data_IF_694290606739
#
_entry.id   IF_694290606739
#
_cell.length_a   1.000
_cell.length_b   1.000
_cell.length_c   1.000
_cell.angle_alpha   90.00
_cell.angle_beta   90.00
_cell.angle_gamma   90.00
#
_symmetry.space_group_name_H-M   'P 1'
#
loop_
_entity.id
_entity.type
_entity.pdbx_description
1 polymer ?
#
# COMPACT_ATOMS: atom_id res chain seq x y z
N UNK A 1 10.26 15.84 -4.48
CA UNK A 1 9.07 16.13 -5.12
C UNK A 1 8.26 14.65 -4.86
N UNK A 2 7.64 14.15 -5.08
CA UNK A 2 6.75 12.86 -4.98
C UNK A 2 6.15 12.74 -6.37
N UNK A 3 6.51 11.73 -6.89
CA UNK A 3 5.89 11.52 -8.12
C UNK A 3 4.73 9.97 -7.67
N UNK A 4 3.82 10.02 -8.19
CA UNK A 4 2.13 9.34 -7.90
C UNK A 4 2.61 8.28 -9.06
N UNK A 5 1.71 7.24 -8.88
CA UNK A 5 1.68 5.75 -9.89
C UNK A 5 1.81 6.36 -11.41
N UNK A 6 0.68 7.21 -11.69
CA UNK A 6 0.37 7.61 -12.76
C UNK A 6 1.32 8.48 -13.63
N UNK A 7 2.43 8.85 -13.06
CA UNK A 7 3.69 10.09 -13.02
C UNK A 7 3.20 11.21 -13.25
N UNK A 8 2.41 11.88 -12.01
CA UNK A 8 2.09 13.17 -12.22
C UNK A 8 2.53 13.65 -10.74
N UNK A 9 2.98 15.04 -10.94
CA UNK A 9 3.40 15.28 -9.46
C UNK A 9 2.49 15.79 -8.22
N UNK A 10 2.57 16.24 -7.46
CA UNK A 10 1.68 16.44 -6.71
C UNK A 10 0.82 18.32 -6.78
N UNK A 11 1.13 18.69 -8.02
CA UNK A 11 0.19 19.46 -8.35
C UNK A 11 -0.44 18.89 -9.50
N UNK A 12 -0.36 17.68 -9.64
CA UNK A 12 -1.14 17.10 -10.96
C UNK A 12 -0.63 17.69 -12.58
N UNK A 13 0.47 17.81 -12.69
CA UNK A 13 1.41 18.01 -13.76
C UNK A 13 2.23 16.42 -14.37
N UNK A 14 2.47 15.69 -15.94
CA UNK A 14 2.79 15.22 -16.09
C UNK A 14 4.57 14.89 -15.80
N UNK A 15 4.84 13.86 -15.18
CA UNK A 15 6.52 14.30 -14.81
C UNK A 15 6.83 13.10 -15.83
N UNK A 16 7.92 13.67 -16.57
CA UNK A 16 8.95 12.87 -17.64
C UNK A 16 9.87 12.46 -16.74
N UNK A 17 11.02 11.52 -17.30
CA UNK A 17 12.25 10.71 -16.96
C UNK A 17 13.07 11.98 -17.13
N UNK A 18 13.08 12.51 -17.83
CA UNK A 18 14.06 13.84 -17.57
C UNK A 18 14.21 14.73 -16.52
N UNK A 19 12.92 14.97 -15.84
CA UNK A 19 12.37 16.18 -14.93
C UNK A 19 12.63 14.87 -13.37
N UNK A 20 12.37 14.05 -13.46
CA UNK A 20 13.23 13.11 -12.19
C UNK A 20 14.79 13.05 -12.54
N UNK A 21 15.22 12.69 -13.48
CA UNK A 21 16.98 13.05 -13.52
C UNK A 21 17.46 14.31 -13.43
N UNK A 22 17.23 15.16 -13.93
CA UNK A 22 17.07 16.71 -13.27
C UNK A 22 17.26 17.07 -12.29
N UNK A 23 15.61 16.09 -11.43
CA UNK A 23 15.42 16.71 -10.28
C UNK A 23 16.97 15.89 -9.40
N UNK A 24 17.21 14.81 -9.65
CA UNK A 24 18.02 14.35 -8.84
C UNK A 24 19.77 14.65 -8.88
N UNK A 25 20.18 14.92 -10.38
CA UNK A 25 21.26 15.19 -10.39
C UNK A 25 21.38 16.96 -9.86
N UNK A 26 20.16 17.60 -9.21
CA UNK A 26 20.29 19.19 -8.75
C UNK A 26 20.50 18.68 -7.09
N UNK A 27 19.68 17.85 -6.48
CA UNK A 27 19.84 17.39 -5.52
C UNK A 27 21.24 16.53 -5.08
N UNK A 28 22.06 16.19 -5.80
CA UNK A 28 23.01 15.36 -6.30
C UNK A 28 24.57 16.49 -6.11
N UNK A 29 24.40 17.36 -6.03
CA UNK A 29 25.25 18.72 -6.29
C UNK A 29 24.69 19.44 -4.82
N UNK A 30 23.74 19.67 -4.53
CA UNK A 30 23.10 20.40 -3.32
C UNK A 30 23.43 19.67 -1.80
N UNK A 31 23.43 18.60 -1.69
CA UNK A 31 23.45 17.88 -0.81
C UNK A 31 24.86 16.52 -0.81
N UNK A 32 25.00 16.80 0.51
CA UNK A 32 26.15 15.29 0.60
C UNK A 32 25.47 13.52 0.64
N UNK A 33 23.95 13.60 0.66
CA UNK A 33 23.66 12.44 0.74
C UNK A 33 22.38 12.84 0.29
N UNK A 34 21.92 11.83 -1.01
CA UNK A 34 20.34 12.13 -1.48
C UNK A 34 20.12 10.62 -1.43
N UNK A 35 18.53 10.41 -0.70
CA UNK A 35 17.98 8.83 -0.85
C UNK A 35 16.43 9.22 -1.57
N UNK A 36 16.40 8.34 -2.47
CA UNK A 36 15.47 8.34 -3.61
C UNK A 36 14.41 7.32 -2.97
N UNK A 37 13.40 7.80 -2.65
CA UNK A 37 12.50 6.42 -2.09
C UNK A 37 11.25 6.02 -2.98
N UNK A 38 10.88 5.04 -3.73
CA UNK A 38 10.59 4.29 -4.54
C UNK A 38 9.58 3.35 -3.22
N UNK A 39 8.52 3.85 -3.33
CA UNK A 39 7.61 2.88 -2.53
C UNK A 39 6.14 2.40 -3.70
N UNK A 40 5.93 0.92 -2.93
CA UNK A 40 5.31 0.35 -4.06
C UNK A 40 6.00 -0.15 -5.85
N UNK A 41 6.92 -0.13 -6.15
CA UNK A 41 7.40 -0.39 -7.49
C UNK A 41 6.88 -1.54 -8.06
N UNK A 42 6.27 -2.52 -7.57
CA UNK A 42 5.08 -3.56 -8.10
C UNK A 42 3.92 -3.07 -8.93
N UNK A 43 3.60 -1.54 -8.42
CA UNK A 43 2.01 -1.38 -8.34
C UNK A 43 2.48 -0.72 -10.07
N UNK A 44 3.70 -0.20 -10.67
CA UNK A 44 4.14 0.13 -11.29
C UNK A 44 4.09 -1.53 -12.96
N UNK A 45 4.13 -2.44 -12.30
CA UNK A 45 3.93 -4.07 -12.84
C UNK A 45 2.81 -3.94 -13.51
N UNK A 46 1.42 -3.76 -12.19
CA UNK A 46 0.47 -4.14 -12.24
C UNK A 46 -0.77 -3.73 -13.52
N UNK A 47 -0.16 -2.62 -13.67
CA UNK A 47 -1.16 -2.47 -15.03
C UNK A 47 -1.55 -3.36 -15.93
N UNK A 48 -2.95 -3.40 -15.66
CA UNK A 48 -3.64 -4.73 -16.26
C UNK A 48 -3.81 -4.07 -18.09
N UNK A 49 -3.24 -2.76 -18.65
CA UNK A 49 -2.99 -2.52 -20.01
C UNK A 49 -1.97 -3.12 -20.52
N UNK A 50 -1.00 -4.00 -19.95
CA UNK A 50 0.23 -4.00 -20.85
C UNK A 50 1.27 -3.22 -20.75
N UNK A 51 0.77 -1.82 -20.51
CA UNK A 51 1.42 -0.89 -20.37
C UNK A 51 3.00 -0.80 -19.59
N UNK A 52 3.60 -0.70 -19.85
CA UNK A 52 5.18 -0.91 -18.76
C UNK A 52 5.74 0.55 -18.67
N UNK A 53 5.24 1.29 -19.67
CA UNK A 53 6.04 2.57 -19.50
C UNK A 53 6.43 3.18 -18.41
N UNK A 54 6.00 3.40 -17.16
CA UNK A 54 6.35 4.09 -15.98
C UNK A 54 7.27 3.24 -15.30
N UNK A 55 6.95 2.02 -15.14
CA UNK A 55 8.13 0.80 -14.82
C UNK A 55 9.39 0.78 -15.47
N UNK A 56 9.11 0.92 -16.71
CA UNK A 56 10.52 0.97 -17.49
C UNK A 56 10.91 2.58 -17.42
N UNK A 57 10.39 3.71 -17.27
CA UNK A 57 11.03 4.59 -16.96
C UNK A 57 11.43 5.09 -15.53
N UNK A 58 11.04 4.18 -14.51
CA UNK A 58 11.55 3.99 -13.40
C UNK A 58 12.33 3.49 -12.96
N UNK A 59 12.76 1.92 -14.04
CA UNK A 59 13.59 1.27 -13.86
C UNK A 59 15.20 1.85 -14.39
N UNK A 60 15.19 2.98 -15.51
CA UNK A 60 15.85 3.82 -16.25
C UNK A 60 16.56 4.88 -15.07
N UNK A 61 15.85 5.21 -14.23
CA UNK A 61 15.63 6.42 -13.26
C UNK A 61 16.81 5.14 -12.33
N UNK A 62 16.45 4.36 -11.86
CA UNK A 62 17.13 3.11 -10.91
C UNK A 62 18.63 3.45 -11.08
N UNK A 63 18.73 2.89 -13.20
CA UNK A 63 20.17 2.53 -13.63
C UNK A 63 21.07 4.22 -13.44
N UNK A 64 20.07 5.28 -13.53
CA UNK A 64 21.34 6.35 -13.77
C UNK A 64 21.62 6.97 -12.46
N UNK A 65 21.41 6.22 -11.25
CA UNK A 65 21.98 6.42 -10.20
C UNK A 65 23.66 5.82 -10.00
N UNK A 66 24.22 5.70 -10.71
CA UNK A 66 25.72 5.04 -10.87
C UNK A 66 26.40 6.06 -11.18
N UNK A 67 25.52 7.21 -11.74
CA UNK A 67 26.27 8.08 -12.47
C UNK A 67 26.57 9.33 -11.15
N UNK A 68 25.39 9.14 -10.03
CA UNK A 68 25.46 9.66 -8.84
C UNK A 68 25.92 9.29 -7.56
N UNK A 69 27.39 9.26 -6.97
CA UNK A 69 27.96 8.25 -5.91
C UNK A 69 27.65 9.03 -4.61
N UNK A 70 27.07 9.82 -4.61
CA UNK A 70 26.08 10.81 -3.67
C UNK A 70 24.73 9.79 -3.04
N UNK A 71 23.89 9.28 -4.17
CA UNK A 71 22.35 8.79 -4.49
C UNK A 71 22.63 7.46 -4.02
N UNK A 72 21.55 6.87 -2.99
CA UNK A 72 21.19 6.03 -3.02
C UNK A 72 19.81 5.99 -3.30
N UNK A 73 18.66 4.67 -3.21
CA UNK A 73 17.98 4.14 -3.43
C UNK A 73 17.03 3.09 -2.31
N UNK A 74 16.19 3.22 -1.99
CA UNK A 74 15.33 2.68 -1.23
C UNK A 74 13.88 2.25 -2.07
N UNK A 75 14.13 0.71 -2.40
CA UNK A 75 12.74 0.89 -3.02
C UNK A 75 11.86 -0.72 -2.53
N UNK A 76 10.69 0.09 -2.37
CA UNK A 76 9.75 -1.50 -1.36
C UNK A 76 9.09 -2.17 -3.09
N UNK A 77 9.04 -3.58 -2.76
CA UNK A 77 8.08 -4.49 -3.95
C UNK A 77 8.30 -5.45 -2.99
N UNK A 78 6.76 -5.98 -3.68
CA UNK A 78 6.23 -7.37 -3.19
C UNK A 78 7.12 -8.47 -3.44
N UNK A 79 7.51 -9.53 -2.62
CA UNK A 79 8.38 -10.89 -2.49
C UNK A 79 7.98 -11.55 -4.37
N UNK A 80 6.67 -11.51 -4.30
CA UNK A 80 5.91 -11.88 -5.44
C UNK A 80 6.52 -11.27 -6.79
N UNK A 81 6.56 -10.14 -6.50
CA UNK A 81 6.55 -9.54 -7.45
C UNK A 81 8.40 -9.27 -8.36
N UNK A 82 8.78 -9.16 -6.96
CA UNK A 82 10.14 -9.19 -7.06
C UNK A 82 10.59 -10.64 -8.11
N UNK A 83 10.08 -11.73 -7.54
CA UNK A 83 10.48 -12.97 -7.69
C UNK A 83 9.86 -13.13 -9.25
N UNK A 84 9.00 -13.20 -9.55
CA UNK A 84 7.64 -13.98 -11.32
C UNK A 84 8.30 -12.54 -12.20
N UNK A 85 7.81 -11.16 -11.96
CA UNK A 85 8.36 -10.13 -12.74
C UNK A 85 9.41 -9.99 -13.31
N UNK A 86 9.67 -9.72 -14.72
CA UNK A 86 11.03 -9.93 -15.42
C UNK A 86 12.06 -9.19 -15.18
N UNK A 87 11.40 -7.73 -15.39
CA UNK A 87 11.74 -6.93 -15.36
C UNK A 87 12.42 -6.35 -13.72
N UNK A 88 11.06 -6.50 -12.71
CA UNK A 88 11.40 -6.08 -11.29
C UNK A 88 12.75 -7.48 -10.53
N UNK A 89 12.87 -8.60 -11.14
CA UNK A 89 13.92 -9.54 -10.68
C UNK A 89 15.00 -8.85 -11.21
N UNK A 90 15.52 -8.17 -11.85
CA UNK A 90 16.66 -7.54 -12.36
C UNK A 90 16.92 -6.78 -11.26
N UNK A 91 16.05 -6.13 -10.19
CA UNK A 91 16.75 -5.46 -8.66
C UNK A 91 17.36 -6.27 -8.24
N UNK A 92 17.18 -7.73 -8.29
CA UNK A 92 17.85 -8.76 -6.81
C UNK A 92 19.46 -8.31 -7.55
N UNK A 93 20.29 -8.69 -8.42
CA UNK A 93 21.65 -8.59 -8.82
C UNK A 93 22.27 -6.99 -8.77
N UNK A 94 21.54 -6.25 -8.68
CA UNK A 94 21.84 -4.58 -8.30
C UNK A 94 21.60 -3.80 -6.58
N UNK A 95 20.82 -4.89 -5.92
CA UNK A 95 20.42 -4.18 -4.44
C UNK A 95 21.02 -5.54 -3.53
N UNK A 96 20.77 -5.06 -2.43
CA UNK A 96 20.98 -5.53 -1.30
C UNK A 96 19.66 -5.59 -0.83
N UNK A 97 18.90 -6.67 -0.55
CA UNK A 97 17.22 -7.09 -0.46
C UNK A 97 17.62 -7.49 1.29
N UNK A 98 16.35 -6.39 1.58
CA UNK A 98 15.98 -6.45 2.85
C UNK A 98 14.37 -6.92 3.01
N UNK A 99 14.66 -8.53 3.67
CA UNK A 99 13.09 -9.05 3.68
C UNK A 99 12.37 -8.39 4.92
N UNK A 100 11.37 -7.78 4.60
CA UNK A 100 10.51 -7.88 5.68
C UNK A 100 9.33 -8.95 6.00
N UNK A 101 9.38 -9.75 7.14
CA UNK A 101 8.82 -10.67 7.79
C UNK A 101 7.83 -10.43 8.53
N UNK A 102 7.03 -11.23 8.90
CA UNK A 102 5.83 -11.38 9.81
C UNK A 102 6.44 -10.44 11.14
N UNK A 103 5.79 -9.84 11.72
CA UNK A 103 5.71 -8.86 13.30
C UNK A 103 6.18 -10.52 14.41
N UNK A 104 6.93 -10.23 15.45
CA UNK A 104 7.40 -10.98 16.52
C UNK A 104 5.70 -11.28 17.25
N UNK A 105 5.83 -11.96 18.13
CA UNK A 105 4.67 -12.06 19.08
C UNK A 105 4.73 -10.94 20.25
N UNK A 106 6.17 -10.26 20.31
CA UNK A 106 6.65 -9.58 21.27
C UNK A 106 6.16 -8.41 20.97
N UNK A 107 6.54 -8.11 19.39
CA UNK A 107 6.32 -6.69 18.72
C UNK A 107 4.65 -6.32 18.62
N UNK A 108 4.13 -7.51 18.38
CA UNK A 108 2.57 -7.64 18.54
C UNK A 108 1.65 -6.83 19.94
N UNK A 109 2.42 -7.78 21.19
CA UNK A 109 1.81 -7.40 22.32
C UNK A 109 2.16 -5.92 22.28
N UNK A 110 3.44 -5.48 22.35
CA UNK A 110 3.54 -3.86 22.04
C UNK A 110 3.19 -3.18 21.76
N UNK A 111 2.46 -3.56 20.32
CA UNK A 111 1.77 -2.64 19.69
C UNK A 111 0.21 -2.44 19.86
N UNK A 112 -0.15 -3.93 20.49
CA UNK A 112 -1.43 -3.72 21.10
C UNK A 112 -1.80 -3.20 22.26
N UNK A 113 -0.73 -3.30 23.45
CA UNK A 113 -0.23 -2.02 24.49
C UNK A 113 -0.43 -1.08 24.17
N UNK A 114 -0.10 -0.23 23.32
CA UNK A 114 -0.20 1.22 22.81
C UNK A 114 -1.46 1.63 22.29
N UNK A 115 -1.87 0.03 21.74
CA UNK A 115 -3.60 1.12 21.82
C UNK A 115 -4.40 0.89 23.16
N UNK A 116 -4.19 0.17 24.04
CA UNK A 116 -4.79 -0.05 25.09
C UNK A 116 -3.82 -0.52 26.21
N UNK A 117 -3.40 -0.24 27.20
CA UNK A 117 -2.91 -0.99 28.32
C UNK A 117 -3.05 -2.24 28.48
N UNK A 118 -2.93 -3.10 28.62
CA UNK A 118 -2.71 -4.75 29.09
C UNK A 118 -3.67 -5.36 27.29
N UNK A 119 -3.93 -4.70 26.11
CA UNK A 119 -4.51 -5.47 25.29
C UNK A 119 -3.81 -6.45 24.80
N UNK A 120 -2.34 -6.82 24.95
CA UNK A 120 -1.82 -7.77 24.33
C UNK A 120 -2.13 -9.17 25.26
N UNK A 121 -2.59 -8.85 26.42
CA UNK A 121 -2.34 -9.74 27.61
C UNK A 121 -3.77 -10.90 27.36
N UNK A 122 -4.78 -9.49 26.81
CA UNK A 122 -6.60 -10.40 26.79
C UNK A 122 -6.82 -11.17 25.67
N UNK A 123 -5.77 -10.74 24.24
CA UNK A 123 -5.80 -11.26 22.79
C UNK A 123 -5.78 -12.96 23.24
N UNK A 124 -6.28 -13.75 22.64
CA UNK A 124 -6.36 -15.30 22.29
C UNK A 124 -4.91 -15.00 21.28
N UNK A 125 -4.06 -17.05 21.66
CA UNK A 125 -3.02 -16.94 20.82
C UNK A 125 -3.16 -17.02 19.15
N UNK A 126 -4.34 -17.29 18.83
CA UNK A 126 -5.11 -17.08 17.24
C UNK A 126 -5.55 -16.13 16.59
N UNK A 127 -5.93 -15.15 17.48
CA UNK A 127 -5.67 -13.68 17.34
C UNK A 127 -4.32 -13.11 17.29
N UNK A 128 -3.46 -13.27 18.40
CA UNK A 128 -2.11 -12.74 18.15
C UNK A 128 -1.35 -13.26 17.08
N UNK A 129 -1.80 -14.65 16.61
CA UNK A 129 -0.85 -15.24 15.27
C UNK A 129 -1.18 -14.56 13.95
N UNK A 130 -2.43 -13.97 14.30
CA UNK A 130 -3.18 -13.76 12.95
C UNK A 130 -2.74 -11.94 12.63
N UNK A 131 -2.69 -10.93 13.93
CA UNK A 131 -1.99 -9.92 14.03
C UNK A 131 -0.29 -9.68 13.58
N UNK A 132 0.31 -10.72 13.77
CA UNK A 132 1.73 -10.89 13.15
C UNK A 132 2.12 -10.20 11.60
N UNK A 133 0.74 -10.01 10.73
CA UNK A 133 0.98 -9.31 9.81
C UNK A 133 0.68 -8.15 10.00
N UNK A 134 1.60 -7.36 9.59
CA UNK A 134 1.21 -5.62 9.64
C UNK A 134 -0.39 -5.26 9.19
N UNK A 135 -1.08 -5.87 7.89
CA UNK A 135 -1.86 -5.13 7.65
C UNK A 135 -3.02 -6.11 8.49
N UNK A 136 -3.16 -7.35 9.04
CA UNK A 136 -3.96 -7.59 9.93
C UNK A 136 -3.94 -6.57 11.30
N UNK A 137 -2.71 -6.37 11.95
CA UNK A 137 -2.32 -5.37 12.82
C UNK A 137 -3.29 -4.24 12.49
N UNK A 138 -3.15 -3.11 11.60
CA UNK A 138 -3.45 -2.14 11.46
C UNK A 138 -5.29 -2.51 11.39
N UNK A 139 -5.42 -3.56 10.58
CA UNK A 139 -7.40 -3.55 10.21
C UNK A 139 -7.64 -3.71 11.40
N UNK A 140 -7.07 -4.41 12.71
CA UNK A 140 -7.52 -4.86 13.86
C UNK A 140 -7.79 -3.56 15.01
N UNK A 141 -6.48 -2.46 14.49
CA UNK A 141 -5.94 -1.18 15.29
C UNK A 141 -7.39 -0.62 14.85
N UNK A 142 -7.86 -0.15 13.54
CA UNK A 142 -9.10 0.36 12.89
C UNK A 142 -10.54 -0.13 13.93
N UNK A 143 -10.46 -1.21 14.19
CA UNK A 143 -12.14 -2.09 14.38
C UNK A 143 -11.45 -1.27 15.94
N UNK A 144 -10.61 -1.48 16.56
CA UNK A 144 -10.38 -1.78 18.06
C UNK A 144 -10.84 -0.16 18.26
N UNK A 145 -10.39 0.91 17.92
CA UNK A 145 -10.86 2.19 17.71
C UNK A 145 -12.30 2.56 17.73
N UNK A 146 -12.88 1.73 17.06
CA UNK A 146 -14.18 2.20 16.54
C UNK A 146 -15.26 1.02 17.55
N UNK A 147 -15.06 0.11 17.95
CA UNK A 147 -15.61 -0.70 18.35
C UNK A 147 -14.69 -1.51 19.31
N UNK A 148 -14.72 -1.33 21.06
CA UNK A 148 -14.32 -2.25 21.92
C UNK A 148 -14.60 -3.22 22.32
N UNK A 149 -16.08 -4.05 21.67
CA UNK A 149 -16.71 -4.72 22.06
C UNK A 149 -15.84 -6.89 21.66
N UNK A 150 -15.26 -6.36 20.55
CA UNK A 150 -14.76 -8.07 19.93
C UNK A 150 -12.98 -8.08 19.70
N UNK A 151 -12.28 -8.47 20.62
CA UNK A 151 -10.84 -8.46 20.51
C UNK A 151 -10.48 -9.97 20.00
N UNK A 152 -11.21 -10.92 19.85
CA UNK A 152 -10.98 -12.45 19.24
C UNK A 152 -11.52 -12.77 18.42
N UNK A 153 -10.66 -13.37 17.50
CA UNK A 153 -10.91 -13.55 16.33
C UNK A 153 -10.56 -15.08 15.69
N UNK A 154 -11.34 -15.81 15.25
CA UNK A 154 -10.58 -17.24 15.22
C UNK A 154 -9.88 -17.29 13.30
N UNK A 155 -10.55 -16.52 12.79
CA UNK A 155 -9.88 -16.13 11.50
C UNK A 155 -10.28 -15.25 10.78
N UNK A 156 -9.17 -14.41 9.49
CA UNK A 156 -9.34 -13.17 8.96
C UNK A 156 -10.57 -12.76 8.57
N UNK A 157 -11.87 -13.71 7.77
CA UNK A 157 -12.79 -13.50 7.41
C UNK A 157 -13.40 -12.95 8.68
N UNK A 158 -13.69 -13.12 9.87
CA UNK A 158 -13.97 -12.68 11.18
C UNK A 158 -14.05 -11.42 11.65
N UNK A 159 -12.56 -11.20 11.26
CA UNK A 159 -11.89 -9.89 11.76
C UNK A 159 -12.50 -8.75 10.22
N UNK A 160 -12.07 -8.87 9.20
CA UNK A 160 -13.26 -8.32 7.78
C UNK A 160 -14.32 -8.05 7.93
N UNK A 161 -15.11 -8.76 8.54
CA UNK A 161 -16.52 -9.10 8.78
C UNK A 161 -17.07 -8.24 10.14
N UNK A 162 -15.73 -8.26 10.73
CA UNK A 162 -16.45 -6.98 11.83
C UNK A 162 -15.97 -5.34 11.43
N UNK A 163 -14.85 -5.35 10.94
CA UNK A 163 -14.53 -3.80 10.57
C UNK A 163 -15.49 -3.73 9.38
N UNK A 164 -15.92 -4.66 8.34
CA UNK A 164 -16.68 -4.00 7.26
C UNK A 164 -18.34 -3.38 8.30
N UNK A 165 -18.93 -4.63 9.51
CA UNK A 165 -19.93 -3.89 10.24
C UNK A 165 -19.69 -2.11 10.70
N UNK A 166 -18.46 -2.08 11.44
CA UNK A 166 -17.88 -0.95 11.99
C UNK A 166 -17.85 0.09 11.03
N UNK A 167 -17.33 0.08 9.63
CA UNK A 167 -16.94 0.75 8.56
C UNK A 167 -18.43 1.38 7.63
N UNK A 168 -18.66 -0.45 7.07
CA UNK A 168 -19.73 0.21 5.77
C UNK A 168 -21.00 0.71 6.81
N UNK A 169 -21.72 -0.56 7.81
CA UNK A 169 -22.83 -0.25 8.33
C UNK A 169 -23.13 0.42 9.29
N UNK A 170 -21.85 1.20 9.87
CA UNK A 170 -21.86 2.39 10.93
C UNK A 170 -23.70 2.96 10.81
N UNK A 171 -24.18 2.93 11.44
CA UNK A 171 -25.69 3.98 11.29
C UNK A 171 -25.40 5.42 11.63
N UNK A 172 -24.46 5.70 12.63
CA UNK A 172 -23.62 7.07 12.83
C UNK A 172 -23.72 7.82 11.23
N UNK A 173 -23.32 7.44 10.15
CA UNK A 173 -22.25 8.11 9.53
C UNK A 173 -23.93 8.73 8.48
N UNK A 174 -23.04 9.67 7.57
CA UNK A 174 -24.59 10.84 7.09
C UNK A 174 -25.41 9.91 5.75
N UNK A 175 -24.87 8.85 5.54
CA UNK A 175 -25.37 8.37 4.34
C UNK A 175 -26.07 7.18 4.80
N UNK A 176 -27.31 6.25 3.93
CA UNK A 176 -27.50 5.45 4.36
C UNK A 176 -26.87 4.05 4.18
N UNK A 177 -26.73 3.33 5.18
CA UNK A 177 -25.82 1.88 5.28
C UNK A 177 -26.34 0.97 3.82
N UNK A 178 -27.43 1.12 3.60
CA UNK A 178 -28.14 0.13 2.33
C UNK A 178 -27.10 1.26 0.69
N UNK A 179 -27.18 2.22 0.94
CA UNK A 179 -26.56 3.01 -0.07
C UNK A 179 -25.25 2.95 -0.50
N UNK A 180 -24.59 2.79 0.93
CA UNK A 180 -23.02 2.70 1.46
C UNK A 180 -22.87 1.05 0.73
N UNK A 181 -23.42 0.22 1.41
CA UNK A 181 -23.02 -1.32 0.84
C UNK A 181 -23.44 -1.76 -0.66
N UNK A 182 -24.16 -0.86 -1.24
CA UNK A 182 -24.86 -1.15 -2.65
C UNK A 182 -23.61 -0.36 -3.40
N UNK A 183 -23.17 0.97 -3.09
CA UNK A 183 -22.23 1.33 -3.46
C UNK A 183 -20.87 0.78 -3.80
N UNK A 184 -20.28 -0.12 -2.56
CA UNK A 184 -19.06 -1.10 -2.16
C UNK A 184 -18.84 -2.06 -2.87
N UNK A 185 -20.36 -2.47 -3.35
CA UNK A 185 -20.37 -3.76 -4.26
C UNK A 185 -20.66 -3.40 -5.94
N UNK A 186 -20.93 -2.67 -6.05
CA UNK A 186 -20.94 -1.84 -7.18
C UNK A 186 -19.00 -1.44 -7.37
N UNK A 187 -18.69 -1.01 -6.68
CA UNK A 187 -16.90 -0.51 -6.63
C UNK A 187 -16.19 -1.94 -7.51
N UNK A 188 -16.61 -3.01 -6.13
CA UNK A 188 -16.31 -4.32 -6.25
C UNK A 188 -16.06 -5.17 -8.20
N UNK A 189 -17.77 -4.82 -8.01
CA UNK A 189 -18.09 -5.35 -9.71
C UNK A 189 -17.08 -4.78 -10.53
N UNK A 190 -17.00 -3.50 -10.71
CA UNK A 190 -16.16 -2.40 -11.53
C UNK A 190 -14.88 -3.23 -11.33
N UNK A 191 -14.77 -2.90 -10.47
CA UNK A 191 -12.74 -3.57 -10.27
C UNK A 191 -13.20 -4.71 -11.22
N UNK A 192 -13.50 -6.15 -10.78
CA UNK A 192 -13.61 -7.33 -11.52
C UNK A 192 -14.13 -7.11 -12.78
N UNK A 193 -14.70 -6.48 -13.19
CA UNK A 193 -14.90 -6.40 -15.48
C UNK A 193 -14.19 -5.47 -15.39
N UNK A 194 -13.41 -4.65 -14.86
CA UNK A 194 -12.71 -4.01 -15.53
C UNK A 194 -10.75 -4.35 -15.60
N UNK A 195 -10.73 -5.53 -14.39
CA UNK A 195 -9.78 -6.12 -14.11
C UNK A 195 -8.63 -5.04 -13.58
N UNK A 196 -8.87 -4.16 -12.97
CA UNK A 196 -8.11 -3.16 -12.50
C UNK A 196 -8.35 -2.27 -11.25
N UNK A 197 -7.72 -2.05 -10.28
CA UNK A 197 -7.54 -1.56 -8.76
C UNK A 197 -8.42 0.02 -8.95
N UNK A 198 -8.37 0.70 -9.74
CA UNK A 198 -8.72 2.24 -10.52
C UNK A 198 -9.50 2.26 -11.19
N UNK A 199 -11.00 1.84 -11.05
CA UNK A 199 -11.30 1.60 -12.32
C UNK A 199 -12.02 3.16 -12.09
N UNK A 200 -12.18 3.49 -13.29
CA UNK A 200 -13.14 5.18 -13.55
C UNK A 200 -14.35 4.90 -13.15
N UNK A 201 -14.79 5.49 -12.03
CA UNK A 201 -15.90 5.40 -11.60
C UNK A 201 -16.57 6.77 -12.32
N UNK A 202 -17.28 6.07 -13.02
CA UNK A 202 -18.54 7.17 -13.91
C UNK A 202 -19.99 6.64 -12.94
N UNK A 203 -20.38 8.02 -11.94
CA UNK A 203 -21.01 8.35 -11.39
C UNK A 203 -22.82 7.75 -12.71
N UNK A 204 -23.41 7.20 -11.85
CA UNK A 204 -24.41 6.75 -13.58
C UNK A 204 -25.63 8.00 -12.73
N UNK A 205 -25.44 8.99 -14.18
CA UNK A 205 -26.11 10.34 -14.09
C UNK A 205 -27.72 10.14 -14.01
N UNK A 206 -28.67 8.71 -13.36
CA UNK A 206 -29.92 8.32 -13.96
C UNK A 206 -30.59 8.80 -12.44
N UNK A 207 -30.05 9.12 -11.33
CA UNK A 207 -30.36 9.74 -10.11
C UNK A 207 -30.20 10.99 -9.45
N UNK A 208 -31.29 11.85 -10.57
CA UNK A 208 -31.48 12.64 -10.41
C UNK A 208 -32.71 13.06 -9.52
#
# INVERSE_FOLDING_TARGET
MCVKSDAIDDNGNPVSLSDMQDTLAYYSTEADKVILIVDQIDALSQSLTNDRTHLNMMMAVLSSLNDWPNVRAVVSCRKYDLEYDSVLNSLKDRSTIVEIGELTEKEVTIALNKLENGLGQEIDRVTATMLRTVQMLDSFSLLFRRNKSKINFNNQIELYDALWDAVICDSSLRHDVEMREHLMYKIVETIQIAGTLNPQFIPDSSQK
#
